data_IF_307016230226
#
_entry.id   IF_307016230226
#
_cell.length_a   1.000
_cell.length_b   1.000
_cell.length_c   1.000
_cell.angle_alpha   90.00
_cell.angle_beta   90.00
_cell.angle_gamma   90.00
#
_symmetry.space_group_name_H-M   'P 1'
#
loop_
_entity.id
_entity.type
_entity.pdbx_description
1 polymer ?
#
# COMPACT_ATOMS: atom_id res chain seq x y z
N UNK A 1 39.43 29.38 -37.13
CA UNK A 1 37.51 28.75 -36.79
C UNK A 1 37.62 27.40 -36.68
N UNK A 2 37.21 26.62 -35.71
CA UNK A 2 37.27 25.49 -35.78
C UNK A 2 36.73 25.02 -37.29
N UNK A 3 37.07 23.82 -38.27
CA UNK A 3 36.96 23.57 -39.13
C UNK A 3 35.28 22.43 -38.84
N UNK A 4 33.82 22.74 -39.63
CA UNK A 4 32.76 21.78 -39.13
C UNK A 4 33.64 20.64 -39.89
N UNK A 5 33.31 19.30 -39.33
CA UNK A 5 33.16 18.19 -39.13
C UNK A 5 32.09 17.73 -40.28
N UNK A 6 32.55 17.42 -41.59
CA UNK A 6 31.22 16.47 -42.25
C UNK A 6 31.28 14.97 -42.65
N UNK A 7 30.49 14.63 -43.16
CA UNK A 7 29.96 13.57 -43.69
C UNK A 7 31.49 12.61 -44.31
N UNK A 8 31.95 13.30 -44.96
CA UNK A 8 32.88 13.23 -45.79
C UNK A 8 34.72 12.71 -44.87
N UNK A 9 34.47 13.85 -43.98
CA UNK A 9 35.79 13.67 -43.32
C UNK A 9 35.59 12.10 -42.30
N UNK A 10 34.08 12.14 -42.09
CA UNK A 10 33.75 10.50 -41.35
C UNK A 10 34.34 9.42 -42.13
N UNK A 11 34.08 9.50 -43.28
CA UNK A 11 34.24 8.56 -44.25
C UNK A 11 36.17 8.39 -44.90
N UNK A 12 36.76 9.49 -45.08
CA UNK A 12 37.82 9.31 -45.36
C UNK A 12 38.73 8.46 -44.00
N UNK A 13 37.92 8.96 -42.63
CA UNK A 13 39.02 8.44 -41.66
C UNK A 13 38.67 6.79 -41.41
N UNK A 14 37.92 6.37 -42.12
CA UNK A 14 37.04 4.44 -42.09
C UNK A 14 37.69 4.41 -43.24
N UNK A 15 38.27 4.94 -44.38
CA UNK A 15 38.13 4.36 -45.50
C UNK A 15 36.78 3.61 -46.09
N UNK A 16 35.64 4.51 -45.76
CA UNK A 16 34.38 3.90 -46.38
C UNK A 16 34.06 5.08 -47.53
N UNK A 17 32.65 5.01 -47.81
CA UNK A 17 32.45 5.55 -49.03
C UNK A 17 31.62 6.36 -48.31
N UNK A 18 31.26 7.88 -48.78
CA UNK A 18 30.73 9.09 -48.56
C UNK A 18 29.23 8.46 -48.13
N UNK A 19 28.91 7.35 -49.44
CA UNK A 19 27.52 6.94 -49.51
C UNK A 19 27.15 5.83 -48.07
N UNK A 20 28.36 5.36 -47.71
CA UNK A 20 28.06 3.89 -47.15
C UNK A 20 27.66 4.81 -45.65
N UNK A 21 28.72 5.98 -45.21
CA UNK A 21 28.19 6.86 -43.82
C UNK A 21 27.00 7.62 -44.28
N UNK A 22 26.55 7.80 -44.86
CA UNK A 22 25.08 9.08 -45.33
C UNK A 22 24.08 7.69 -44.47
N UNK A 23 24.23 6.55 -45.45
CA UNK A 23 23.30 5.70 -45.10
C UNK A 23 23.43 5.34 -43.32
N UNK A 24 24.21 5.02 -42.66
CA UNK A 24 24.76 4.70 -41.38
C UNK A 24 24.32 6.13 -40.40
N UNK A 25 24.11 6.86 -40.65
CA UNK A 25 23.70 8.33 -39.72
C UNK A 25 22.22 8.38 -40.32
N UNK A 26 21.76 8.49 -41.82
CA UNK A 26 20.28 8.02 -42.17
C UNK A 26 19.30 6.97 -41.25
N UNK A 27 19.92 6.10 -40.72
CA UNK A 27 19.59 4.83 -40.23
C UNK A 27 19.35 3.84 -41.20
N UNK A 28 19.94 3.83 -42.17
CA UNK A 28 19.56 2.79 -43.11
C UNK A 28 19.89 1.44 -42.85
N UNK A 29 18.60 0.43 -43.01
CA UNK A 29 18.99 -1.11 -42.60
C UNK A 29 20.06 -1.88 -43.53
N UNK A 30 20.18 -1.26 -44.86
CA UNK A 30 21.22 -1.68 -45.96
C UNK A 30 22.83 -2.20 -45.31
N UNK A 31 23.23 -1.58 -44.58
CA UNK A 31 24.62 -1.43 -43.50
C UNK A 31 24.50 -2.54 -42.51
N UNK A 32 25.72 -3.48 -42.50
CA UNK A 32 26.12 -3.82 -41.70
C UNK A 32 26.17 -3.52 -39.75
N UNK A 33 25.81 -4.33 -39.20
CA UNK A 33 26.01 -3.69 -37.45
C UNK A 33 27.65 -2.97 -37.01
N UNK A 34 28.33 -4.35 -37.79
CA UNK A 34 29.76 -3.36 -37.46
C UNK A 34 30.14 -2.16 -38.24
N UNK A 35 29.85 -2.28 -39.31
CA UNK A 35 30.13 -1.13 -39.90
C UNK A 35 29.38 0.22 -39.41
N UNK A 36 28.06 -0.24 -38.63
CA UNK A 36 27.58 0.94 -38.32
C UNK A 36 28.20 1.39 -36.84
N UNK A 37 28.43 0.71 -36.16
CA UNK A 37 28.92 1.09 -34.81
C UNK A 37 30.17 1.40 -35.43
N UNK A 38 31.04 0.98 -36.53
CA UNK A 38 32.37 1.91 -36.21
C UNK A 38 32.13 3.62 -37.04
N UNK A 39 31.26 3.46 -37.86
CA UNK A 39 30.93 5.01 -38.43
C UNK A 39 30.29 5.93 -37.30
N UNK A 40 29.65 5.02 -36.06
CA UNK A 40 29.20 5.81 -34.80
C UNK A 40 30.47 6.33 -33.71
N UNK A 41 31.15 5.43 -33.67
CA UNK A 41 32.13 5.52 -32.83
C UNK A 41 33.26 6.80 -33.56
N UNK A 42 33.61 6.84 -34.74
CA UNK A 42 34.45 7.83 -35.30
C UNK A 42 33.58 8.88 -35.43
N UNK A 43 32.18 9.17 -35.94
CA UNK A 43 31.45 10.29 -35.41
C UNK A 43 31.49 11.44 -34.42
N UNK A 44 31.20 10.34 -33.34
CA UNK A 44 31.74 10.66 -31.96
C UNK A 44 32.86 11.47 -31.75
N UNK A 45 33.86 10.83 -32.01
CA UNK A 45 35.27 10.89 -31.69
C UNK A 45 36.05 12.37 -32.34
N UNK A 46 35.12 12.49 -33.58
CA UNK A 46 35.12 14.00 -34.56
C UNK A 46 34.34 15.18 -34.00
N UNK A 47 33.12 14.53 -33.37
CA UNK A 47 31.85 15.82 -32.56
C UNK A 47 31.86 16.32 -33.68
N UNK A 48 30.92 15.39 -34.50
CA UNK A 48 30.18 15.49 -35.96
C UNK A 48 29.04 15.76 -35.06
N UNK A 49 28.69 17.71 -35.46
CA UNK A 49 27.47 17.93 -34.91
C UNK A 49 26.26 18.12 -35.20
N UNK A 50 25.73 17.33 -36.39
CA UNK A 50 24.67 16.83 -36.94
C UNK A 50 24.06 15.00 -37.04
N UNK A 51 24.64 14.70 -35.51
CA UNK A 51 24.08 13.58 -35.17
C UNK A 51 22.81 13.56 -34.73
N UNK A 52 21.48 13.00 -35.26
CA UNK A 52 20.47 12.37 -34.32
C UNK A 52 20.30 11.93 -33.18
N UNK A 53 19.86 12.78 -32.21
CA UNK A 53 20.03 12.55 -30.77
C UNK A 53 19.34 11.45 -30.40
N UNK A 54 18.62 10.89 -31.50
CA UNK A 54 18.51 8.85 -31.19
C UNK A 54 19.86 8.25 -32.18
N UNK A 55 20.84 8.40 -31.43
CA UNK A 55 21.67 7.24 -32.34
C UNK A 55 21.09 5.93 -31.73
N UNK A 56 20.98 4.60 -32.60
CA UNK A 56 20.91 3.42 -31.58
C UNK A 56 22.15 3.59 -30.40
N UNK A 57 22.00 4.05 -29.57
CA UNK A 57 22.95 3.31 -28.38
C UNK A 57 23.02 1.70 -29.11
N UNK A 58 24.37 1.09 -28.74
CA UNK A 58 24.20 -0.53 -28.50
C UNK A 58 23.71 -0.41 -26.96
N UNK A 59 22.03 -0.74 -27.17
CA UNK A 59 21.76 -1.02 -25.85
C UNK A 59 22.84 -2.33 -25.59
N UNK A 60 23.40 -2.37 -24.52
CA UNK A 60 23.56 -2.81 -23.69
C UNK A 60 22.16 -2.83 -23.13
N UNK A 61 21.64 -4.10 -23.31
CA UNK A 61 20.44 -4.73 -22.76
C UNK A 61 20.71 -4.09 -21.19
N UNK A 62 20.04 -2.96 -21.27
CA UNK A 62 19.07 -2.75 -19.82
C UNK A 62 18.87 -3.88 -19.61
N UNK A 63 19.49 -3.97 -18.34
CA UNK A 63 18.83 -5.56 -17.30
C UNK A 63 17.50 -5.31 -17.47
N UNK A 64 16.94 -5.91 -17.86
CA UNK A 64 15.19 -6.20 -17.81
C UNK A 64 15.16 -5.74 -16.76
N UNK A 65 14.58 -4.45 -16.52
CA UNK A 65 13.93 -4.10 -15.18
C UNK A 65 12.76 -4.27 -14.88
N UNK A 66 13.06 -5.49 -13.52
CA UNK A 66 11.75 -6.19 -13.80
C UNK A 66 11.26 -5.35 -12.54
N UNK A 67 9.99 -5.39 -12.26
CA UNK A 67 9.26 -4.30 -11.33
C UNK A 67 8.36 -5.23 -10.26
N UNK A 68 7.77 -5.01 -9.07
CA UNK A 68 6.38 -5.31 -8.59
C UNK A 68 5.84 -4.10 -8.68
N UNK A 69 4.58 -4.47 -8.54
CA UNK A 69 3.77 -3.05 -8.88
C UNK A 69 2.86 -3.07 -7.42
N UNK A 70 2.65 -2.23 -6.59
CA UNK A 70 1.63 -1.55 -5.05
C UNK A 70 1.18 -1.07 -5.86
N UNK A 71 -0.22 -1.67 -6.08
CA UNK A 71 -1.54 -1.24 -6.30
C UNK A 71 -2.45 -1.18 -4.77
N UNK A 72 -3.34 0.30 -4.79
CA UNK A 72 -3.47 0.88 -3.87
C UNK A 72 -5.16 1.75 -4.57
N UNK A 73 -6.24 1.72 -4.14
CA UNK A 73 -7.16 3.13 -4.49
C UNK A 73 -6.79 4.00 -3.51
N UNK A 74 -6.35 5.22 -4.47
CA UNK A 74 -6.09 6.42 -4.22
C UNK A 74 -4.78 6.03 -3.38
N UNK A 75 -3.89 7.28 -3.18
CA UNK A 75 -2.95 7.41 -2.77
C UNK A 75 -3.23 8.30 -1.31
N UNK A 76 -3.27 7.46 0.29
CA UNK A 76 -4.01 8.37 0.91
C UNK A 76 -2.48 9.50 1.51
N UNK A 77 -4.06 10.99 1.45
CA UNK A 77 -2.93 12.15 1.81
C UNK A 77 -2.83 12.05 3.52
N UNK A 78 -1.93 11.91 4.04
CA UNK A 78 -1.72 11.93 5.74
C UNK A 78 -1.45 10.86 5.98
N UNK A 79 -1.71 10.26 7.43
CA UNK A 79 -1.53 9.44 8.59
C UNK A 79 -2.09 7.81 8.22
N UNK A 80 -1.28 7.29 7.23
CA UNK A 80 -1.82 5.59 6.91
C UNK A 80 -0.90 4.81 7.08
N UNK A 81 -1.13 3.44 7.40
CA UNK A 81 -0.66 2.67 7.91
C UNK A 81 0.31 1.91 6.43
N UNK A 82 -0.83 2.42 5.31
CA UNK A 82 0.01 2.16 4.20
C UNK A 82 1.54 2.44 3.92
N UNK A 83 1.64 4.05 4.30
CA UNK A 83 3.09 4.70 4.51
C UNK A 83 4.20 3.77 4.93
N UNK A 84 4.07 3.13 6.07
CA UNK A 84 4.72 2.14 6.62
C UNK A 84 5.15 1.01 5.91
N UNK A 85 3.92 0.67 5.40
CA UNK A 85 4.46 -0.67 4.52
C UNK A 85 5.63 -0.66 3.67
N UNK A 86 5.53 0.29 2.82
CA UNK A 86 6.61 0.54 1.78
C UNK A 86 8.07 0.56 1.82
N UNK A 87 8.38 1.05 2.52
CA UNK A 87 10.11 0.63 3.22
C UNK A 87 10.09 -0.66 3.15
N UNK A 88 9.59 -1.92 3.91
CA UNK A 88 9.81 -2.87 3.77
C UNK A 88 10.01 -3.68 2.91
N UNK A 89 8.71 -3.27 1.81
CA UNK A 89 8.41 -3.91 0.95
C UNK A 89 9.42 -3.83 -0.09
N UNK A 90 10.04 -2.13 -0.05
CA UNK A 90 10.98 -1.92 -0.70
C UNK A 90 12.75 -2.60 -0.82
N UNK A 91 12.78 -2.34 0.46
CA UNK A 91 14.10 -3.00 0.94
C UNK A 91 14.11 -4.30 0.65
N UNK A 92 13.30 -5.19 0.52
CA UNK A 92 12.78 -6.41 0.67
C UNK A 92 13.40 -6.83 -0.99
N UNK A 93 12.87 -6.24 -2.00
CA UNK A 93 12.74 -6.12 -3.24
C UNK A 93 14.09 -6.31 -3.86
N UNK A 94 14.42 -4.55 -3.54
CA UNK A 94 16.03 -3.99 -4.12
C UNK A 94 16.72 -4.97 -3.49
N UNK A 95 17.43 -5.89 -2.66
CA UNK A 95 17.98 -6.88 -2.14
C UNK A 95 17.81 -8.05 -3.31
N UNK A 96 16.41 -8.30 -3.61
CA UNK A 96 16.55 -9.39 -4.94
C UNK A 96 16.32 -8.67 -6.17
N UNK A 97 17.11 -7.43 -6.12
CA UNK A 97 17.02 -6.99 -7.59
C UNK A 97 15.60 -7.32 -8.78
N UNK A 98 14.30 -6.50 -7.71
CA UNK A 98 13.40 -6.03 -7.95
C UNK A 98 13.57 -4.26 -7.79
N UNK A 99 12.70 -3.62 -8.55
CA UNK A 99 12.49 -2.31 -8.28
C UNK A 99 10.90 -2.66 -7.98
N UNK A 100 10.22 -1.43 -7.13
CA UNK A 100 9.09 -1.33 -6.62
C UNK A 100 8.79 -0.28 -7.61
N UNK A 101 7.51 0.32 -8.40
CA UNK A 101 6.42 0.89 -8.40
C UNK A 101 4.82 1.00 -7.95
N UNK A 102 4.74 2.48 -7.66
CA UNK A 102 3.69 2.65 -6.90
C UNK A 102 2.43 3.02 -8.04
N UNK A 103 1.06 1.86 -7.92
CA UNK A 103 0.18 2.51 -8.95
C UNK A 103 -1.47 2.66 -8.32
N UNK A 104 -1.65 3.90 -8.46
CA UNK A 104 -2.85 4.24 -7.81
C UNK A 104 -3.54 4.33 -9.18
N UNK A 105 -5.01 3.44 -8.13
CA UNK A 105 -5.98 3.07 -8.65
C UNK A 105 -7.12 4.40 -8.66
N UNK A 106 -7.41 5.15 -10.10
CA UNK A 106 -8.64 6.38 -9.76
C UNK A 106 -9.92 5.41 -9.71
N UNK A 107 -10.59 6.85 -9.33
CA UNK A 107 -11.84 6.72 -8.29
C UNK A 107 -12.64 5.75 -9.76
N UNK A 108 -12.87 6.30 -10.91
CA UNK A 108 -13.27 5.95 -12.05
C UNK A 108 -12.71 4.64 -12.34
N UNK A 109 -11.54 4.40 -12.37
CA UNK A 109 -11.14 2.83 -12.70
C UNK A 109 -11.56 1.88 -11.68
N UNK A 110 -12.04 2.23 -10.47
CA UNK A 110 -12.51 1.34 -9.34
C UNK A 110 -13.61 1.21 -9.45
N UNK A 111 -14.27 1.86 -9.78
CA UNK A 111 -15.79 2.50 -10.35
C UNK A 111 -16.28 1.37 -11.91
N UNK A 112 -15.34 1.49 -12.68
CA UNK A 112 -15.59 1.42 -14.29
C UNK A 112 -15.30 -0.57 -14.15
N UNK A 113 -14.55 -0.83 -13.38
CA UNK A 113 -13.25 -2.67 -13.26
C UNK A 113 -12.68 -1.81 -14.29
N UNK A 114 -12.15 -1.21 -14.12
CA UNK A 114 -10.70 -1.24 -15.74
C UNK A 114 -9.62 -0.81 -14.89
N UNK A 115 -7.98 -1.52 -15.07
CA UNK A 115 -6.99 -1.68 -15.08
C UNK A 115 -6.32 -0.63 -15.80
N UNK A 116 -5.38 -0.01 -14.95
CA UNK A 116 -3.79 0.96 -15.51
C UNK A 116 -3.24 -0.29 -16.54
N UNK A 117 -3.15 0.17 -17.49
CA UNK A 117 -2.39 -0.58 -18.34
C UNK A 117 -0.85 -1.50 -18.37
N UNK A 118 -0.50 -0.54 -17.54
CA UNK A 118 0.75 -1.06 -16.91
C UNK A 118 0.86 -2.38 -15.80
N UNK A 119 -0.38 -2.49 -15.52
CA UNK A 119 -0.51 -4.18 -14.81
C UNK A 119 0.07 -5.14 -15.84
N UNK A 120 -0.36 -4.82 -17.26
CA UNK A 120 -0.54 -5.95 -18.03
C UNK A 120 0.97 -6.22 -18.53
N UNK A 121 1.74 -5.01 -18.60
CA UNK A 121 3.64 -4.88 -18.78
C UNK A 121 3.76 -6.46 -18.21
N UNK A 122 4.86 -7.14 -19.48
CA UNK A 122 5.08 -8.27 -18.99
C UNK A 122 6.56 -7.70 -17.77
N UNK A 123 6.97 -6.88 -17.99
CA UNK A 123 8.08 -6.26 -17.36
C UNK A 123 7.44 -6.09 -15.28
N UNK A 124 6.06 -6.21 -15.45
CA UNK A 124 5.39 -6.35 -14.17
C UNK A 124 5.65 -7.72 -13.70
N UNK A 125 6.47 -8.13 -12.48
CA UNK A 125 6.72 -9.60 -12.50
C UNK A 125 5.35 -10.18 -11.26
N UNK A 126 4.66 -9.38 -10.05
CA UNK A 126 3.86 -9.69 -9.05
C UNK A 126 3.45 -8.75 -8.87
N UNK A 127 2.26 -8.54 -8.20
CA UNK A 127 1.26 -7.37 -7.27
C UNK A 127 1.52 -7.71 -5.82
N UNK A 128 1.22 -6.54 -5.28
CA UNK A 128 1.02 -6.35 -3.94
C UNK A 128 -0.19 -5.22 -4.21
N UNK A 129 -1.28 -5.94 -3.35
CA UNK A 129 -2.69 -4.91 -3.20
C UNK A 129 -2.96 -4.45 -1.98
N UNK A 130 -3.05 -3.09 -1.65
CA UNK A 130 -3.08 -2.80 -0.56
C UNK A 130 -4.09 -1.36 -0.29
N UNK A 131 -5.39 -1.56 0.79
CA UNK A 131 -6.35 -0.91 0.28
C UNK A 131 -7.56 -0.91 -0.42
N UNK A 132 -7.57 -2.10 -1.28
CA UNK A 132 -8.11 -2.71 -2.19
C UNK A 132 -9.53 -3.52 -1.35
N UNK A 133 -10.63 -3.26 -1.37
CA UNK A 133 -11.74 -3.34 -0.82
C UNK A 133 -13.14 -3.81 -1.33
N UNK A 134 -12.90 -3.67 -2.93
CA UNK A 134 -13.87 -4.33 -3.66
C UNK A 134 -13.65 -5.73 -4.44
N UNK A 135 -15.03 -6.70 -4.58
CA UNK A 135 -14.18 -7.38 -4.74
C UNK A 135 -14.52 -8.03 -5.99
N UNK A 136 -15.11 -7.47 -7.10
CA UNK A 136 -15.10 -8.02 -8.26
C UNK A 136 -13.66 -6.80 -8.93
N UNK A 137 -13.24 -6.12 -8.28
CA UNK A 137 -11.78 -5.47 -8.64
C UNK A 137 -10.40 -6.57 -8.18
N UNK A 138 -10.60 -6.97 -7.02
CA UNK A 138 -10.12 -8.14 -6.42
C UNK A 138 -10.13 -9.11 -7.97
N UNK A 139 -11.10 -9.84 -8.25
CA UNK A 139 -11.28 -10.60 -9.46
C UNK A 139 -10.69 -9.94 -10.44
N UNK A 140 -10.60 -8.96 -10.90
CA UNK A 140 -10.32 -8.03 -12.04
C UNK A 140 -8.44 -8.50 -12.12
N UNK A 141 -8.09 -8.19 -11.24
CA UNK A 141 -6.63 -8.19 -10.57
C UNK A 141 -5.90 -9.65 -10.77
N UNK A 142 -6.35 -10.28 -9.59
CA UNK A 142 -6.31 -11.40 -10.22
C UNK A 142 -6.31 -12.02 -11.33
N UNK A 143 -7.21 -11.75 -12.35
CA UNK A 143 -7.48 -12.67 -13.56
C UNK A 143 -5.93 -12.14 -14.55
N UNK A 144 -5.55 -10.90 -14.27
CA UNK A 144 -4.07 -10.81 -14.72
C UNK A 144 -3.13 -12.00 -14.75
N UNK A 145 -2.94 -13.53 -14.19
CA UNK A 145 -2.18 -14.51 -13.77
C UNK A 145 -1.12 -14.10 -13.39
N UNK A 146 -0.75 -13.12 -12.66
CA UNK A 146 0.48 -12.98 -11.95
C UNK A 146 0.56 -13.16 -10.20
N UNK A 147 1.73 -13.37 -9.96
CA UNK A 147 1.76 -13.53 -8.27
C UNK A 147 0.97 -12.40 -7.89
N UNK A 148 0.01 -12.36 -6.52
CA UNK A 148 -0.50 -11.31 -6.31
C UNK A 148 -0.64 -11.90 -4.52
N UNK A 149 -0.46 -10.73 -4.13
CA UNK A 149 -0.87 -10.62 -2.10
C UNK A 149 -1.32 -9.46 -1.85
N UNK A 150 -2.66 -9.71 -1.16
CA UNK A 150 -3.35 -8.58 -0.93
C UNK A 150 -3.00 -7.91 0.90
N UNK A 151 -2.65 -6.91 1.00
CA UNK A 151 -2.48 -6.58 2.29
C UNK A 151 -3.51 -6.33 2.98
N UNK A 152 -4.61 -7.13 3.95
CA UNK A 152 -5.99 -6.88 3.95
C UNK A 152 -6.93 -6.88 2.84
N UNK A 153 -7.84 -7.33 2.86
CA UNK A 153 -8.98 -7.24 1.73
C UNK A 153 -10.38 -7.27 2.15
N UNK A 154 -11.36 -7.50 1.19
CA UNK A 154 -12.50 -7.12 1.53
C UNK A 154 -12.93 -8.04 2.31
N UNK A 155 -14.26 -8.20 3.11
CA UNK A 155 -15.36 -8.82 3.75
C UNK A 155 -15.92 -9.99 2.85
N UNK A 156 -15.23 -11.30 2.92
CA UNK A 156 -15.68 -12.11 2.31
C UNK A 156 -14.93 -12.65 1.29
N UNK A 157 -13.56 -12.54 1.50
CA UNK A 157 -12.29 -12.86 -0.02
C UNK A 157 -12.01 -13.63 -0.03
N UNK A 158 -12.14 -15.02 1.28
CA UNK A 158 -11.85 -16.65 0.63
C UNK A 158 -12.99 -16.98 -0.04
N UNK A 159 -14.25 -16.59 0.39
CA UNK A 159 -15.37 -17.09 -0.52
C UNK A 159 -15.19 -16.55 -2.42
N UNK A 160 -14.70 -15.89 -1.99
CA UNK A 160 -14.55 -15.42 -3.81
C UNK A 160 -13.57 -16.36 -4.76
N UNK A 161 -12.31 -17.33 -3.58
CA UNK A 161 -11.73 -18.16 -4.31
C UNK A 161 -10.61 -18.02 -5.00
N UNK A 162 -10.11 -16.71 -4.69
CA UNK A 162 -9.05 -15.97 -5.55
C UNK A 162 -7.83 -17.06 -5.60
N UNK A 163 -7.02 -16.51 -7.00
CA UNK A 163 -5.42 -17.30 -6.61
C UNK A 163 -4.62 -16.12 -6.00
N UNK A 164 -4.62 -16.15 -5.13
CA UNK A 164 -3.80 -15.00 -4.85
C UNK A 164 -3.23 -15.03 -2.45
N UNK A 165 -2.35 -14.91 -2.58
CA UNK A 165 -2.31 -14.59 -1.07
C UNK A 165 -2.74 -13.51 -0.11
N UNK A 166 -3.07 -14.18 1.29
CA UNK A 166 -3.68 -12.55 2.07
C UNK A 166 -2.89 -12.25 3.25
N UNK A 167 -2.14 -11.44 3.56
CA UNK A 167 -1.37 -10.79 4.76
C UNK A 167 -2.28 -9.98 5.75
N UNK A 168 -2.17 -10.65 6.87
CA UNK A 168 -3.57 -9.72 7.99
C UNK A 168 -2.79 -9.34 9.10
N UNK A 169 -2.92 -8.92 9.80
CA UNK A 169 -2.29 -8.28 11.09
C UNK A 169 -3.59 -9.32 12.03
N UNK A 170 -3.29 -9.72 13.53
CA UNK A 170 -3.68 -10.20 14.46
C UNK A 170 -4.56 -9.72 14.79
N UNK A 171 -5.81 -9.23 14.54
CA UNK A 171 -6.73 -8.20 14.71
C UNK A 171 -7.21 -8.87 16.01
N UNK A 172 -7.82 -9.94 15.93
CA UNK A 172 -8.83 -10.43 16.55
C UNK A 172 -8.29 -10.97 18.28
N UNK A 173 -7.34 -11.60 18.17
CA UNK A 173 -6.56 -11.70 19.66
C UNK A 173 -6.21 -10.42 20.27
N UNK A 174 -5.23 -9.54 19.81
CA UNK A 174 -4.97 -7.92 20.00
C UNK A 174 -6.13 -7.59 20.82
N UNK A 175 -7.28 -7.14 19.66
CA UNK A 175 -8.33 -6.27 20.27
C UNK A 175 -8.89 -7.28 21.60
N UNK A 176 -9.00 -8.79 21.60
CA UNK A 176 -9.78 -9.11 22.79
C UNK A 176 -8.99 -8.95 24.13
N UNK A 177 -7.61 -9.25 23.75
CA UNK A 177 -6.46 -9.04 25.13
C UNK A 177 -7.02 -7.57 25.87
N UNK A 178 -6.92 -6.51 25.01
CA UNK A 178 -6.80 -4.75 25.37
C UNK A 178 -8.07 -4.87 25.78
N UNK A 179 -9.09 -5.09 25.14
CA UNK A 179 -10.29 -4.68 25.81
C UNK A 179 -10.88 -5.46 27.07
N UNK A 180 -10.54 -6.88 26.93
CA UNK A 180 -10.63 -7.54 28.67
C UNK A 180 -9.68 -7.03 29.47
N UNK A 181 -8.61 -6.90 29.30
CA UNK A 181 -7.47 -5.29 30.25
C UNK A 181 -8.31 -4.66 30.55
N UNK A 182 -8.61 -3.63 29.64
CA UNK A 182 -9.48 -2.61 29.66
C UNK A 182 -10.67 -2.53 30.76
N UNK A 183 -11.68 -3.48 30.38
CA UNK A 183 -12.59 -3.82 30.68
C UNK A 183 -12.73 -4.03 32.37
N UNK A 184 -11.53 -5.07 33.00
CA UNK A 184 -11.35 -5.82 33.70
C UNK A 184 -10.85 -4.88 34.92
N UNK A 185 -9.87 -3.88 34.05
CA UNK A 185 -8.71 -2.69 35.26
C UNK A 185 -9.49 -1.62 35.99
N UNK A 186 -10.55 -1.14 34.62
CA UNK A 186 -11.49 0.15 35.20
C UNK A 186 -12.92 0.03 35.60
N UNK A 187 -13.07 -1.38 35.66
CA UNK A 187 -14.53 -2.33 36.29
C UNK A 187 -15.33 -1.30 35.28
N UNK A 188 -15.43 -1.65 33.98
CA UNK A 188 -16.55 -1.26 32.87
C UNK A 188 -17.36 -1.91 32.07
N UNK A 189 -18.98 -1.37 32.46
CA UNK A 189 -19.81 -1.82 32.46
C UNK A 189 -20.24 -1.28 30.97
N UNK A 190 -19.75 -0.22 29.91
CA UNK A 190 -20.60 -0.33 28.68
C UNK A 190 -19.06 0.22 28.14
N UNK A 191 -19.36 -0.38 26.67
CA UNK A 191 -18.19 0.04 25.75
C UNK A 191 -18.68 0.02 24.45
N UNK A 192 -18.02 1.22 23.37
CA UNK A 192 -18.60 1.50 21.88
C UNK A 192 -17.62 1.10 21.05
N UNK A 193 -18.33 0.95 20.04
CA UNK A 193 -17.45 0.70 18.72
C UNK A 193 -17.77 2.09 17.98
N UNK A 194 -16.61 1.96 16.95
CA UNK A 194 -16.78 3.41 15.90
C UNK A 194 -16.03 2.84 14.64
N UNK A 195 -16.89 2.48 13.92
CA UNK A 195 -16.01 2.13 12.73
C UNK A 195 -16.85 0.98 11.84
N UNK A 196 -16.88 1.17 10.53
CA UNK A 196 -17.36 0.40 9.11
C UNK A 196 -17.08 -1.30 9.54
N UNK A 197 -17.91 -2.04 10.23
CA UNK A 197 -17.35 -3.70 10.25
C UNK A 197 -17.13 -4.19 9.03
N UNK A 198 -18.12 -3.49 7.78
CA UNK A 198 -17.91 -4.25 6.49
C UNK A 198 -16.72 -3.36 5.33
N UNK A 199 -16.01 -2.19 5.74
CA UNK A 199 -15.02 -2.19 5.58
C UNK A 199 -14.27 -3.20 4.46
N UNK A 200 -13.25 -3.79 5.54
CA UNK A 200 -12.30 -4.88 5.07
C UNK A 200 -12.54 -6.31 6.27
N UNK A 201 -11.53 -6.87 6.09
CA UNK A 201 -11.59 -8.10 7.07
C UNK A 201 -11.34 -7.59 8.81
N UNK A 202 -9.97 -6.80 8.51
CA UNK A 202 -9.31 -6.38 10.12
C UNK A 202 -10.77 -5.35 10.48
N UNK A 203 -11.43 -4.59 9.73
CA UNK A 203 -12.65 -3.91 10.84
C UNK A 203 -13.62 -4.84 11.21
N UNK A 204 -13.77 -5.82 10.52
CA UNK A 204 -14.84 -7.13 10.76
C UNK A 204 -14.36 -7.89 11.83
N UNK A 205 -12.80 -7.97 11.97
CA UNK A 205 -11.82 -8.55 12.95
C UNK A 205 -11.82 -8.27 14.56
N UNK A 206 -11.94 -7.11 14.27
CA UNK A 206 -12.00 -5.90 15.70
C UNK A 206 -13.12 -5.94 15.98
N UNK A 207 -14.13 -5.26 14.95
CA UNK A 207 -15.89 -5.87 15.66
C UNK A 207 -16.50 -6.58 16.28
N UNK A 208 -16.23 -8.09 15.75
CA UNK A 208 -16.40 -9.55 16.20
C UNK A 208 -15.64 -9.42 17.51
N UNK A 209 -14.02 -9.30 17.74
CA UNK A 209 -13.92 -9.33 18.59
C UNK A 209 -14.28 -8.41 19.63
N UNK A 210 -14.16 -7.30 19.79
CA UNK A 210 -15.57 -6.26 20.60
C UNK A 210 -16.82 -6.96 20.97
N UNK A 211 -17.78 -7.74 19.92
CA UNK A 211 -18.73 -8.02 20.43
C UNK A 211 -18.87 -9.49 21.74
N UNK A 212 -17.30 -10.27 21.00
CA UNK A 212 -17.44 -11.22 21.58
C UNK A 212 -16.76 -10.94 23.38
N UNK A 213 -16.01 -10.33 23.47
CA UNK A 213 -15.36 -9.60 24.73
C UNK A 213 -16.37 -9.03 25.49
N UNK A 214 -17.40 -8.34 25.31
CA UNK A 214 -18.84 -7.79 25.59
C UNK A 214 -19.62 -8.42 25.92
N UNK A 215 -19.92 -9.86 25.30
CA UNK A 215 -20.32 -10.76 26.02
C UNK A 215 -19.77 -11.70 26.83
N UNK A 216 -18.79 -11.94 26.92
CA UNK A 216 -17.79 -13.18 27.65
C UNK A 216 -18.21 -12.52 29.57
N UNK A 217 -17.63 -10.92 29.06
CA UNK A 217 -17.73 -10.06 30.65
C UNK A 217 -18.96 -9.47 30.99
N UNK A 218 -20.21 -9.91 30.48
CA UNK A 218 -21.28 -9.05 30.69
C UNK A 218 -21.35 -7.72 30.29
N UNK A 219 -20.30 -7.04 29.36
CA UNK A 219 -20.71 -5.42 29.55
C UNK A 219 -21.66 -5.20 28.37
N UNK A 220 -22.22 -4.03 28.29
CA UNK A 220 -23.19 -3.74 27.18
C UNK A 220 -22.05 -3.31 26.66
N UNK A 221 -22.74 -4.10 25.25
CA UNK A 221 -22.16 -3.03 23.49
C UNK A 221 -23.20 -2.56 22.91
N UNK A 222 -24.27 -2.37 23.37
CA UNK A 222 -24.96 -1.59 22.69
C UNK A 222 -24.68 -0.26 21.64
N UNK A 223 -23.41 0.50 22.30
CA UNK A 223 -22.79 1.67 21.57
C UNK A 223 -22.53 1.67 20.62
N UNK A 224 -22.97 1.43 19.24
CA UNK A 224 -22.38 1.32 17.97
C UNK A 224 -22.41 2.31 16.95
N UNK A 225 -21.19 2.87 16.30
CA UNK A 225 -21.43 3.51 15.16
C UNK A 225 -20.84 2.91 14.02
N UNK A 226 -21.43 2.11 13.14
CA UNK A 226 -21.14 1.27 12.13
C UNK A 226 -21.37 1.77 10.46
N UNK A 227 -21.94 2.94 10.49
CA UNK A 227 -21.72 3.62 8.88
C UNK A 227 -20.45 4.13 8.67
N UNK A 228 -20.64 3.62 6.66
CA UNK A 228 -19.93 3.97 5.90
C UNK A 228 -18.46 4.80 6.47
N UNK A 229 -17.64 4.20 6.39
CA UNK A 229 -16.41 4.70 6.70
C UNK A 229 -15.80 5.89 5.59
N UNK A 230 -16.60 6.19 4.63
CA UNK A 230 -16.13 7.60 3.60
C UNK A 230 -16.54 8.50 4.20
N UNK A 231 -17.65 9.09 5.68
CA UNK A 231 -17.94 9.88 6.27
C UNK A 231 -17.08 9.95 7.10
N UNK A 232 -16.23 9.28 8.05
CA UNK A 232 -15.18 9.55 9.16
C UNK A 232 -13.70 10.35 8.67
N UNK A 233 -14.09 11.03 7.59
CA UNK A 233 -13.04 11.48 7.13
C UNK A 233 -13.49 13.06 7.84
N UNK A 234 -14.77 13.53 7.42
CA UNK A 234 -15.42 14.44 8.03
C UNK A 234 -15.85 14.41 9.41
N UNK A 235 -15.15 15.12 10.53
CA UNK A 235 -14.64 15.52 11.94
C UNK A 235 -16.79 15.83 11.66
N UNK A 236 -17.09 16.82 11.55
CA UNK A 236 -18.58 17.81 11.21
C UNK A 236 -19.42 16.45 11.71
N UNK A 237 -19.29 15.28 10.54
CA UNK A 237 -19.91 14.42 10.00
C UNK A 237 -20.06 13.55 11.30
N UNK A 238 -19.19 13.04 12.47
CA UNK A 238 -18.64 12.18 13.28
C UNK A 238 -19.69 13.28 14.69
N UNK A 239 -19.52 14.50 14.53
CA UNK A 239 -19.82 15.37 15.81
C UNK A 239 -21.47 15.23 15.90
N UNK A 240 -22.05 15.03 14.41
CA UNK A 240 -23.22 14.52 14.65
C UNK A 240 -23.87 13.42 15.02
N UNK A 241 -23.46 12.39 14.65
CA UNK A 241 -23.35 10.83 14.92
C UNK A 241 -23.12 10.34 16.43
N UNK A 242 -22.06 10.99 16.92
CA UNK A 242 -21.40 10.94 17.84
C UNK A 242 -22.85 10.78 19.50
N UNK A 243 -23.14 11.87 19.53
CA UNK A 243 -24.34 11.85 20.30
C UNK A 243 -25.93 11.18 20.11
N UNK A 244 -26.16 10.59 18.71
CA UNK A 244 -26.81 9.72 18.53
C UNK A 244 -26.96 8.44 19.11
N UNK A 245 -25.31 7.95 19.59
CA UNK A 245 -25.14 6.87 20.15
C UNK A 245 -25.95 6.64 21.86
N UNK A 246 -26.48 8.19 22.05
CA UNK A 246 -27.31 8.34 23.77
C UNK A 246 -25.82 8.67 24.38
N UNK A 247 -26.21 8.33 25.89
CA UNK A 247 -24.76 8.48 26.80
C UNK A 247 -23.90 8.26 26.17
N UNK A 248 -23.10 8.79 26.40
CA UNK A 248 -21.38 7.88 26.19
C UNK A 248 -20.68 6.60 26.91
N UNK A 249 -20.93 5.76 26.61
CA UNK A 249 -20.36 4.44 26.71
C UNK A 249 -18.90 5.37 27.63
N UNK A 250 -18.35 3.81 28.86
CA UNK A 250 -17.30 4.54 29.29
C UNK A 250 -15.58 4.03 28.41
N UNK A 251 -16.20 3.38 27.13
CA UNK A 251 -14.52 3.39 26.64
C UNK A 251 -15.34 3.45 25.22
N UNK A 252 -14.51 3.76 23.98
CA UNK A 252 -14.84 3.80 22.79
C UNK A 252 -14.12 3.17 22.56
N UNK A 253 -13.77 1.79 21.72
CA UNK A 253 -12.88 1.18 20.89
C UNK A 253 -13.14 1.73 19.45
N UNK A 254 -12.40 2.28 18.60
CA UNK A 254 -12.22 2.50 17.36
C UNK A 254 -11.38 1.82 16.13
N UNK A 255 -11.93 1.76 15.28
CA UNK A 255 -11.60 0.11 14.22
C UNK A 255 -10.31 0.27 14.01
N UNK A 256 -9.60 1.87 14.19
CA UNK A 256 -8.50 2.33 13.89
C UNK A 256 -7.85 3.49 14.64
N UNK A 257 -6.69 4.19 14.25
CA UNK A 257 -6.25 5.34 15.31
C UNK A 257 -6.65 6.13 14.31
N UNK A 258 -6.69 6.56 13.00
CA UNK A 258 -7.80 7.48 12.27
C UNK A 258 -8.92 8.28 13.18
N UNK A 259 -9.62 7.01 13.20
CA UNK A 259 -11.16 7.24 13.97
C UNK A 259 -10.68 7.73 15.14
N UNK A 260 -10.14 7.08 15.87
CA UNK A 260 -9.62 7.52 17.46
C UNK A 260 -9.47 8.59 17.66
N UNK A 261 -8.59 9.18 16.53
CA UNK A 261 -7.91 10.72 16.61
C UNK A 261 -9.18 11.46 16.36
N UNK A 262 -9.96 11.43 15.00
CA UNK A 262 -11.20 11.86 14.93
C UNK A 262 -12.35 12.02 15.94
N UNK A 263 -12.58 11.01 16.75
CA UNK A 263 -13.40 10.65 17.93
C UNK A 263 -12.88 11.54 18.98
N UNK A 264 -11.45 11.56 19.60
CA UNK A 264 -11.01 12.52 20.42
C UNK A 264 -10.94 14.04 20.65
N UNK A 265 -11.04 14.18 18.35
CA UNK A 265 -11.19 15.78 18.53
C UNK A 265 -12.41 16.13 18.72
N UNK A 266 -13.41 15.38 17.96
CA UNK A 266 -14.89 15.94 18.29
C UNK A 266 -15.05 15.45 19.96
N UNK A 267 -15.14 14.51 20.76
CA UNK A 267 -15.03 14.91 22.16
C UNK A 267 -14.26 15.76 23.07
N UNK A 268 -13.38 16.35 22.63
CA UNK A 268 -13.13 17.78 22.70
C UNK A 268 -14.17 19.03 22.49
N UNK A 269 -14.63 18.98 21.52
CA UNK A 269 -15.18 19.90 20.96
C UNK A 269 -16.68 19.88 21.41
N UNK A 270 -17.03 18.94 22.24
CA UNK A 270 -18.03 18.80 23.36
C UNK A 270 -17.99 18.62 24.76
N UNK A 271 -16.50 19.64 24.93
CA UNK A 271 -16.11 19.58 26.20
C UNK A 271 -16.15 18.00 26.92
N UNK A 272 -15.66 17.23 26.15
CA UNK A 272 -15.87 15.69 26.59
C UNK A 272 -13.97 15.69 26.34
N UNK A 273 -13.21 14.87 27.45
CA UNK A 273 -11.82 14.18 26.94
C UNK A 273 -11.57 12.66 28.02
N UNK A 274 -10.28 12.16 26.73
CA UNK A 274 -10.07 11.37 27.34
C UNK A 274 -8.78 11.41 28.21
N UNK A 275 -8.60 10.31 29.39
CA UNK A 275 -9.20 9.71 29.24
C UNK A 275 -10.45 10.17 30.53
N UNK A 276 -10.60 11.28 31.13
CA UNK A 276 -11.71 11.56 32.24
C UNK A 276 -13.05 11.34 31.77
N UNK A 277 -13.69 11.68 31.27
CA UNK A 277 -15.15 11.43 30.88
C UNK A 277 -15.16 10.20 30.13
N UNK A 278 -14.51 9.56 29.31
CA UNK A 278 -14.46 8.40 28.53
C UNK A 278 -13.19 8.07 27.94
N UNK A 279 -12.83 6.92 28.13
CA UNK A 279 -11.54 6.21 27.62
C UNK A 279 -11.29 6.27 25.96
N UNK A 280 -10.25 6.57 25.39
CA UNK A 280 -10.36 6.18 23.89
C UNK A 280 -9.68 4.92 23.29
N UNK A 281 -9.21 4.02 22.66
CA UNK A 281 -8.52 3.20 22.02
C UNK A 281 -9.04 3.00 20.63
N UNK A 282 -7.54 2.65 19.78
CA UNK A 282 -7.58 2.39 18.71
C UNK A 282 -7.04 1.02 17.87
N UNK A 283 -6.32 1.29 17.03
CA UNK A 283 -5.44 0.06 16.30
C UNK A 283 -4.54 0.82 15.19
N UNK A 284 -3.58 0.70 14.76
CA UNK A 284 -2.49 0.70 13.91
C UNK A 284 -1.16 0.92 14.39
N UNK A 285 -0.98 1.69 15.26
CA UNK A 285 0.06 2.10 15.89
C UNK A 285 0.62 3.85 15.25
N UNK A 286 -0.34 4.48 14.67
CA UNK A 286 0.36 5.38 14.32
C UNK A 286 1.19 6.17 15.10
N UNK A 287 2.45 6.39 14.87
CA UNK A 287 3.53 7.57 15.55
C UNK A 287 3.74 8.78 15.38
N UNK A 288 3.70 8.87 13.76
CA UNK A 288 3.44 10.09 13.61
C UNK A 288 2.63 11.07 13.33
N UNK A 289 2.52 11.74 14.07
CA UNK A 289 1.47 12.93 13.76
C UNK A 289 0.17 13.07 14.47
N UNK A 290 -0.79 14.00 15.03
CA UNK A 290 -0.35 15.22 16.19
C UNK A 290 -0.39 15.22 17.57
N UNK A 291 -0.29 15.85 18.30
CA UNK A 291 -0.38 15.64 20.08
C UNK A 291 -1.13 14.68 20.90
N UNK A 292 -2.50 14.40 19.96
CA UNK A 292 -3.08 13.69 20.37
C UNK A 292 -3.12 11.93 20.26
N UNK A 293 -2.41 11.69 19.01
CA UNK A 293 -2.40 10.18 18.57
C UNK A 293 -0.74 9.49 19.72
N UNK A 294 0.03 10.52 20.28
CA UNK A 294 1.30 10.34 21.13
C UNK A 294 0.82 10.05 22.43
N UNK A 295 -1.03 9.90 23.24
CA UNK A 295 -1.51 9.81 23.94
C UNK A 295 -2.73 8.59 23.69
N UNK A 296 -2.67 8.17 22.73
CA UNK A 296 -3.43 7.33 22.53
C UNK A 296 -2.97 6.11 22.44
N UNK A 297 -4.06 5.03 23.16
CA UNK A 297 -3.99 3.69 23.81
C UNK A 297 -4.05 2.97 21.93
N UNK A 298 -3.33 1.97 21.78
CA UNK A 298 -3.52 1.31 20.75
C UNK A 298 -2.88 0.35 20.46
N UNK A 299 -3.17 -0.57 19.25
CA UNK A 299 -2.67 -1.86 18.82
C UNK A 299 -1.41 -1.63 17.82
N UNK A 300 -0.32 -1.30 18.47
CA UNK A 300 0.74 -1.59 17.48
C UNK A 300 0.77 -2.58 16.16
N UNK A 301 1.06 -1.81 14.88
CA UNK A 301 1.10 -3.05 13.37
C UNK A 301 2.89 -3.33 13.42
N UNK A 302 3.28 -4.41 13.41
CA UNK A 302 4.72 -4.32 12.55
C UNK A 302 4.69 -3.81 11.02
N UNK A 303 4.27 -2.99 10.27
CA UNK A 303 3.81 -2.56 9.20
C UNK A 303 5.23 -2.58 7.91
N UNK A 304 6.24 -2.21 8.56
CA UNK A 304 7.46 -2.35 7.70
C UNK A 304 8.08 -4.08 7.46
N UNK A 305 7.81 -4.59 8.79
CA UNK A 305 7.93 -6.45 8.20
C UNK A 305 6.55 -6.79 7.80
N UNK A 306 5.32 -6.23 7.85
CA UNK A 306 4.46 -6.68 6.89
C UNK A 306 4.95 -6.77 5.32
N UNK A 307 5.36 -5.43 4.61
CA UNK A 307 5.85 -5.29 3.63
C UNK A 307 6.83 -6.11 3.07
N UNK A 308 8.05 -6.27 3.94
CA UNK A 308 8.74 -7.70 3.77
C UNK A 308 8.66 -8.61 3.49
N UNK A 309 7.20 -8.96 4.50
CA UNK A 309 6.54 -10.32 4.19
C UNK A 309 6.27 -10.41 2.95
N UNK A 310 5.36 -9.20 2.22
CA UNK A 310 4.57 -9.40 0.92
C UNK A 310 5.96 -9.33 -0.07
N UNK A 311 7.09 -8.94 0.23
CA UNK A 311 7.77 -9.31 -1.35
C UNK A 311 8.74 -10.77 -0.96
N UNK A 312 8.69 -11.26 0.62
CA UNK A 312 9.32 -12.54 0.35
C UNK A 312 8.10 -13.71 0.20
N UNK A 313 7.37 -13.37 0.12
CA UNK A 313 6.20 -14.00 -0.31
C UNK A 313 5.77 -14.52 -1.53
N UNK A 314 5.81 -13.44 -2.52
CA UNK A 314 5.83 -12.86 -3.51
C UNK A 314 6.69 -13.04 -4.63
N UNK A 315 7.89 -13.37 -4.18
CA UNK A 315 9.64 -13.70 -4.51
C UNK A 315 10.24 -15.27 -4.24
N UNK A 316 8.83 -15.83 -3.24
CA UNK A 316 9.12 -17.33 -3.14
C UNK A 316 8.29 -17.85 -4.13
N UNK A 317 6.84 -16.89 -4.47
CA UNK A 317 6.32 -17.33 -5.58
C UNK A 317 6.33 -17.41 -6.79
N UNK A 318 6.91 -16.79 -7.41
CA UNK A 318 8.05 -16.18 -8.65
C UNK A 318 8.71 -17.57 -8.73
N UNK A 319 9.19 -17.81 -7.72
CA UNK A 319 10.36 -19.47 -7.70
C UNK A 319 9.58 -20.49 -8.05
N UNK A 320 8.44 -20.50 -7.19
CA UNK A 320 7.86 -21.93 -6.88
C UNK A 320 6.39 -21.64 -7.15
N UNK A 321 6.09 -21.46 -8.59
CA UNK A 321 4.68 -21.26 -9.24
C UNK A 321 3.06 -22.16 -8.82
N UNK A 322 3.85 -23.61 -8.01
CA UNK A 322 3.18 -24.26 -8.03
C UNK A 322 2.51 -24.63 -6.73
N UNK A 323 3.03 -23.73 -6.09
CA UNK A 323 2.65 -23.55 -4.62
C UNK A 323 1.38 -23.38 -3.82
N UNK A 324 0.84 -23.68 -3.02
CA UNK A 324 -0.43 -23.00 -2.36
C UNK A 324 -0.58 -22.06 -2.22
N UNK A 325 -1.16 -20.77 -2.54
CA UNK A 325 -1.83 -19.47 -1.70
C UNK A 325 -1.73 -19.96 -0.21
N UNK A 326 -1.47 -18.23 0.46
CA UNK A 326 -2.32 -18.60 2.18
C UNK A 326 -2.03 -17.25 2.48
N UNK A 327 -3.08 -17.37 3.85
CA UNK A 327 -3.34 -16.11 4.72
C UNK A 327 -2.67 -16.51 5.87
N UNK A 328 -1.71 -15.19 6.34
CA UNK A 328 -0.37 -15.27 7.00
C UNK A 328 -1.18 -14.23 8.00
N UNK A 329 -1.09 -14.43 9.33
CA UNK A 329 -1.02 -13.19 10.32
C UNK A 329 -0.21 -12.87 10.83
N UNK A 330 0.08 -11.20 11.24
CA UNK A 330 0.97 -10.86 11.85
C UNK A 330 0.83 -10.49 13.32
N UNK A 331 2.17 -11.32 14.28
CA UNK A 331 1.32 -10.85 15.67
C UNK A 331 1.61 -9.00 15.77
N UNK A 332 1.06 -8.69 16.43
CA UNK A 332 0.77 -6.95 16.95
C UNK A 332 1.11 -6.71 18.69
N UNK A 333 0.83 -5.55 18.91
CA UNK A 333 1.72 -5.03 20.54
C UNK A 333 0.54 -3.97 20.61
N UNK A 334 0.10 -4.47 21.85
CA UNK A 334 -0.35 -3.67 22.51
C UNK A 334 0.16 -2.62 22.98
N UNK A 335 -0.32 -0.92 23.39
CA UNK A 335 0.75 0.00 23.67
C UNK A 335 -0.17 1.07 23.93
N UNK A 336 -0.44 0.75 26.00
CA UNK A 336 -1.24 1.55 26.54
C UNK A 336 -0.76 2.69 26.88
N UNK A 337 -1.51 3.90 27.11
CA UNK A 337 -1.23 5.06 26.70
C UNK A 337 -2.06 6.18 27.69
N UNK A 338 -1.94 7.42 27.85
CA UNK A 338 -3.31 8.28 28.21
C UNK A 338 -4.17 7.78 28.49
N UNK A 339 -4.39 7.97 27.21
CA UNK A 339 -6.50 7.46 26.51
C UNK A 339 -7.21 6.73 27.19
N UNK A 340 -6.23 5.63 27.09
CA UNK A 340 -6.91 4.39 27.65
C UNK A 340 -5.60 3.89 29.11
N UNK A 341 -5.49 4.22 30.27
CA UNK A 341 -4.36 3.52 30.28
C UNK A 341 -4.44 2.07 31.35
N UNK A 342 -3.23 1.07 31.07
CA UNK A 342 -3.36 -0.28 32.12
C UNK A 342 -3.53 -0.62 33.06
N UNK A 343 -3.37 0.66 33.88
CA UNK A 343 -3.56 1.14 35.39
C UNK A 343 -2.47 0.98 35.96
#
# INVERSE_FOLDING_TARGET
MPTKVTIQDIADSLGLSRTTVSKVINGSPAVSDATRALVWDKAKELNYRALPQSAPSQATAEPEQNYFALVMHAIPGGIHMGTAVIPGLDQQLRQAGFSLITCAITTEEYQDLTLPPILRSSSIKAIVCMELFHPEYSRLLCSLGKPIAFIDACVGFAELGLNANLLLMDSRNSCRQMLTTLIRNHNLTSIGFVGDANHCISFRERYEAFLMVGKELGVDTSYRLLDNDLYYAEAEWLAKRLPEMGPLPQLLFCANDFLASQTMYVLESMGKRAPEDVLVCGFDGIYSVPPTLSRLTTISTPASQLGSLAATTLLHKLAFPSEINSSTYLHTKIVYRESAPEI
#
